data_IF_433946173902
#
_entry.id   IF_433946173902
#
_cell.length_a   1.000
_cell.length_b   1.000
_cell.length_c   1.000
_cell.angle_alpha   90.00
_cell.angle_beta   90.00
_cell.angle_gamma   90.00
#
_symmetry.space_group_name_H-M   'P 1'
#
loop_
_entity.id
_entity.type
_entity.pdbx_description
1 polymer ?
#
# COMPACT_ATOMS: atom_id res chain seq x y z
N UNK A 1 -3.66 25.47 17.37
CA UNK A 1 -4.36 24.35 15.89
C UNK A 1 -3.53 23.00 16.29
N UNK A 2 -4.14 21.84 16.25
CA UNK A 2 -4.06 20.60 16.78
C UNK A 2 -3.08 20.04 15.41
N UNK A 3 -1.71 19.35 15.48
CA UNK A 3 -1.27 18.64 14.77
C UNK A 3 -1.76 17.99 13.67
N UNK A 4 -1.76 17.90 12.20
CA UNK A 4 -2.36 17.27 11.05
C UNK A 4 -1.66 16.22 11.15
N UNK A 5 -2.93 14.79 11.46
CA UNK A 5 -2.17 13.54 11.84
C UNK A 5 -2.23 13.27 9.88
N UNK A 6 -0.45 12.00 9.86
CA UNK A 6 -0.54 11.46 8.80
C UNK A 6 -0.94 10.30 8.67
N UNK A 7 -1.53 9.68 7.48
CA UNK A 7 -2.39 8.19 7.77
C UNK A 7 -1.42 8.20 6.45
N UNK A 8 -0.89 6.74 6.07
CA UNK A 8 -1.03 5.96 5.09
C UNK A 8 -1.41 4.48 4.94
N UNK A 9 -1.51 3.62 3.81
CA UNK A 9 -2.58 2.77 3.65
C UNK A 9 -1.60 1.73 3.28
N UNK A 10 -0.99 0.77 3.52
CA UNK A 10 -0.35 -0.60 2.96
C UNK A 10 -1.36 -1.41 2.59
N UNK A 11 -0.45 -1.66 1.21
CA UNK A 11 -1.35 -3.26 0.64
C UNK A 11 -0.44 -4.26 0.07
N UNK A 12 -0.17 -5.68 0.95
CA UNK A 12 0.82 -6.45 0.67
C UNK A 12 0.18 -6.65 -0.69
N UNK A 13 0.91 -6.89 -2.20
CA UNK A 13 0.50 -7.93 -3.53
C UNK A 13 1.25 -9.49 -3.09
N UNK A 14 1.00 -10.38 -3.44
CA UNK A 14 1.03 -11.41 -4.19
C UNK A 14 0.54 -12.33 -4.98
N UNK A 15 0.71 -12.26 -6.37
CA UNK A 15 0.08 -12.81 -7.35
C UNK A 15 -1.54 -12.41 -8.00
N UNK A 16 -1.99 -10.90 -6.82
CA UNK A 16 -3.69 -10.98 -7.16
C UNK A 16 -3.27 -9.22 -7.24
N UNK A 17 -2.91 -8.27 -8.40
CA UNK A 17 -2.06 -7.57 -8.68
C UNK A 17 -3.69 -6.82 -8.98
N UNK A 18 -4.91 -7.74 -9.46
CA UNK A 18 -6.17 -6.53 -9.90
C UNK A 18 -6.85 -6.00 -8.45
N UNK A 19 -7.02 -6.96 -7.57
CA UNK A 19 -7.61 -6.89 -6.59
C UNK A 19 -6.64 -5.15 -5.97
N UNK A 20 -5.35 -5.91 -5.75
CA UNK A 20 -4.55 -4.55 -4.87
C UNK A 20 -4.85 -3.35 -5.72
N UNK A 21 -4.82 -3.06 -7.22
CA UNK A 21 -4.89 -1.95 -8.37
C UNK A 21 -6.43 -1.32 -7.68
N UNK A 22 -7.04 -1.92 -7.61
CA UNK A 22 -8.42 -1.86 -7.65
C UNK A 22 -8.80 -1.12 -6.17
N UNK A 23 -8.26 -1.47 -5.13
CA UNK A 23 -8.12 -1.15 -3.18
C UNK A 23 -7.18 0.10 -3.62
N UNK A 24 -6.08 0.29 -4.05
CA UNK A 24 -4.91 1.45 -4.02
C UNK A 24 -5.79 2.60 -4.94
N UNK A 25 -6.31 2.07 -5.68
CA UNK A 25 -6.59 3.44 -6.52
C UNK A 25 -8.14 3.54 -5.95
N UNK A 26 -8.84 3.30 -5.46
CA UNK A 26 -10.34 3.47 -4.59
C UNK A 26 -9.36 4.53 -3.13
N UNK A 27 -8.69 3.80 -2.39
CA UNK A 27 -8.25 4.25 -1.27
C UNK A 27 -6.57 5.85 -1.63
N UNK A 28 -7.03 5.82 -2.77
CA UNK A 28 -5.77 7.16 -3.01
C UNK A 28 -6.97 8.40 -3.44
N UNK A 29 -8.56 8.14 -3.50
CA UNK A 29 -9.49 8.86 -3.50
C UNK A 29 -9.50 9.92 -2.29
N UNK A 30 -9.29 8.90 -0.87
CA UNK A 30 -9.42 9.26 0.61
C UNK A 30 -9.01 10.74 0.92
N UNK A 31 -9.54 11.59 1.32
CA UNK A 31 -9.59 12.63 1.49
C UNK A 31 -8.06 12.77 2.86
N UNK A 32 -8.95 11.63 3.67
CA UNK A 32 -8.02 11.47 4.66
C UNK A 32 -6.05 10.61 4.94
N UNK A 33 -6.17 9.88 3.43
CA UNK A 33 -5.42 8.73 3.22
C UNK A 33 -4.15 10.10 2.29
N UNK A 34 -3.20 10.41 2.93
CA UNK A 34 -2.38 11.55 2.44
C UNK A 34 -1.27 10.42 1.27
N UNK A 35 -1.29 9.04 1.32
CA UNK A 35 -0.69 8.14 0.51
C UNK A 35 -0.94 6.52 0.74
N UNK A 36 -1.27 5.84 -0.14
CA UNK A 36 -0.83 4.29 -0.62
C UNK A 36 0.39 3.75 -0.72
N UNK A 37 0.81 2.63 -0.26
CA UNK A 37 1.76 1.83 -0.37
C UNK A 37 1.61 0.79 -0.43
N UNK A 38 1.84 0.07 -1.88
CA UNK A 38 1.54 -1.40 -2.25
C UNK A 38 2.95 -2.06 -1.93
N UNK A 39 3.07 -2.96 -1.21
CA UNK A 39 4.25 -3.93 -1.55
C UNK A 39 4.39 -5.04 -2.31
N UNK A 40 4.60 -5.06 -3.11
CA UNK A 40 4.98 -7.14 -3.92
C UNK A 40 5.82 -7.59 -3.37
N UNK A 41 5.38 -8.51 -3.32
CA UNK A 41 6.09 -9.32 -2.15
C UNK A 41 6.44 -10.66 -3.08
N UNK A 42 7.11 -9.82 -4.24
CA UNK A 42 8.13 -11.18 -5.00
C UNK A 42 6.86 -12.36 -5.92
N UNK A 43 5.58 -11.14 -6.41
CA UNK A 43 4.46 -11.91 -7.17
C UNK A 43 5.59 -12.96 -8.11
N UNK A 44 5.13 -13.96 -8.58
CA UNK A 44 5.85 -15.07 -9.87
C UNK A 44 5.15 -14.63 -11.09
N UNK A 45 4.52 -13.83 -11.22
CA UNK A 45 3.73 -13.49 -12.36
C UNK A 45 3.69 -11.94 -12.73
N UNK A 46 3.45 -11.08 -13.63
CA UNK A 46 3.29 -9.68 -13.95
C UNK A 46 2.93 -8.88 -13.12
N UNK A 47 2.67 -9.20 -11.97
CA UNK A 47 1.86 -8.34 -10.67
C UNK A 47 2.61 -6.80 -10.49
N UNK A 48 3.86 -6.74 -10.20
CA UNK A 48 4.53 -6.06 -10.34
C UNK A 48 4.68 -5.12 -11.41
N UNK A 49 5.15 -5.48 -12.24
CA UNK A 49 4.95 -4.62 -13.30
C UNK A 49 3.62 -3.63 -13.72
N UNK A 50 2.15 -4.68 -13.64
CA UNK A 50 1.29 -3.67 -13.98
C UNK A 50 1.05 -2.71 -12.45
N UNK A 51 1.26 -3.12 -11.38
CA UNK A 51 1.04 -2.51 -10.16
C UNK A 51 2.32 -1.26 -10.23
N UNK A 52 3.52 -0.88 -10.79
CA UNK A 52 4.11 -0.15 -10.97
C UNK A 52 3.53 0.69 -11.92
N UNK A 53 2.94 0.58 -12.82
CA UNK A 53 2.15 1.79 -14.11
C UNK A 53 1.06 2.61 -12.88
N UNK A 54 0.90 2.12 -12.30
CA UNK A 54 -0.02 3.09 -11.09
C UNK A 54 0.95 3.81 -10.01
N UNK A 55 2.26 3.72 -10.11
CA UNK A 55 3.07 5.24 -9.36
C UNK A 55 2.75 6.42 -9.80
N UNK A 56 2.37 7.46 -8.86
CA UNK A 56 2.32 8.62 -8.93
C UNK A 56 2.15 9.27 -7.47
N UNK A 57 1.49 10.30 -7.62
CA UNK A 57 1.37 11.70 -6.56
C UNK A 57 0.77 10.90 -5.40
N UNK A 58 -0.19 10.01 -4.90
CA UNK A 58 -0.47 9.12 -4.07
C UNK A 58 -0.27 7.84 -3.77
N UNK A 59 0.68 7.39 -4.92
CA UNK A 59 0.94 5.84 -4.70
C UNK A 59 2.14 5.40 -4.71
N UNK A 60 2.76 4.65 -3.89
CA UNK A 60 3.96 4.41 -4.17
C UNK A 60 4.16 2.83 -3.91
N UNK A 61 4.88 1.79 -4.85
CA UNK A 61 4.95 0.93 -5.42
C UNK A 61 6.53 0.28 -5.61
N UNK A 62 6.87 -0.70 -4.44
CA UNK A 62 8.14 -1.38 -4.07
C UNK A 62 7.86 -2.69 -4.07
N UNK A 63 8.81 -3.41 -4.61
CA UNK A 63 9.56 -4.47 -4.80
C UNK A 63 10.17 -5.44 -3.43
N UNK A 64 10.17 -6.47 -3.17
CA UNK A 64 10.98 -7.00 -2.06
C UNK A 64 11.64 -8.39 -2.75
N UNK A 65 12.92 -8.37 -2.22
CA UNK A 65 13.47 -9.36 -3.26
C UNK A 65 13.49 -11.12 -2.74
N UNK A 66 12.21 -11.31 -2.26
CA UNK A 66 12.07 -12.47 -2.17
C UNK A 66 10.05 -11.98 -1.55
N UNK A 67 9.57 -13.44 -1.96
CA UNK A 67 8.58 -13.26 -0.99
C UNK A 67 8.67 -14.27 0.15
N UNK A 68 9.19 -13.23 1.60
CA UNK A 68 9.38 -13.17 3.07
C UNK A 68 8.15 -13.45 3.86
N UNK A 69 6.79 -14.00 3.04
CA UNK A 69 5.37 -14.20 3.62
C UNK A 69 5.09 -12.77 4.58
N UNK A 70 3.82 -12.96 4.85
CA UNK A 70 2.99 -11.43 5.58
C UNK A 70 3.77 -10.61 5.98
N UNK A 71 4.32 -10.97 6.92
CA UNK A 71 5.01 -10.06 8.05
C UNK A 71 5.96 -9.38 7.53
N UNK A 72 6.85 -9.91 6.46
CA UNK A 72 8.10 -9.76 6.20
C UNK A 72 7.69 -8.85 4.83
N UNK A 73 6.62 -8.62 4.02
CA UNK A 73 6.02 -7.61 2.96
C UNK A 73 5.47 -6.47 3.74
N UNK A 74 5.29 -6.79 5.27
CA UNK A 74 4.10 -5.21 6.60
C UNK A 74 5.48 -4.60 6.75
N UNK A 75 6.51 -5.08 6.92
CA UNK A 75 7.61 -4.68 7.44
C UNK A 75 8.57 -3.38 6.81
N UNK A 76 8.62 -4.00 5.27
CA UNK A 76 8.99 -2.88 4.14
C UNK A 76 7.80 -1.99 4.53
N UNK A 77 6.76 -1.89 3.99
CA UNK A 77 5.61 -0.92 4.29
C UNK A 77 6.24 -0.26 5.48
N UNK A 78 5.95 -0.41 6.81
CA UNK A 78 6.09 -0.39 7.91
C UNK A 78 7.68 0.61 8.16
N UNK A 79 8.22 0.22 7.70
CA UNK A 79 9.64 0.98 7.64
C UNK A 79 9.87 1.96 6.25
N UNK A 80 9.00 1.99 5.33
CA UNK A 80 9.29 3.35 4.11
C UNK A 80 7.88 4.45 4.90
N UNK A 81 6.73 4.43 5.30
CA UNK A 81 6.14 5.00 6.54
C UNK A 81 6.91 5.31 7.09
N UNK A 82 7.76 4.69 8.11
CA UNK A 82 8.51 5.35 9.44
C UNK A 82 9.08 6.13 8.71
N UNK A 83 9.94 6.17 7.73
CA UNK A 83 10.62 7.33 7.07
C UNK A 83 10.39 8.58 6.40
N UNK A 84 8.93 8.67 6.04
CA UNK A 84 7.69 9.07 5.40
C UNK A 84 7.20 10.11 7.12
N UNK A 85 7.65 9.90 7.87
CA UNK A 85 7.49 10.34 9.10
C UNK A 85 5.77 10.45 9.34
N UNK A 86 4.88 9.51 8.92
CA UNK A 86 3.37 9.04 9.42
C UNK A 86 2.92 9.02 11.11
N UNK A 87 1.58 9.22 11.25
CA UNK A 87 1.58 9.07 12.58
C UNK A 87 0.49 7.85 12.54
N UNK A 88 0.16 7.19 11.13
CA UNK A 88 -1.08 6.40 11.37
C UNK A 88 -0.28 5.24 10.13
N UNK A 89 -0.16 3.97 10.20
CA UNK A 89 0.15 3.07 9.04
C UNK A 89 -1.52 2.09 9.14
N UNK A 90 -2.11 1.86 8.27
CA UNK A 90 -3.16 1.00 8.05
C UNK A 90 -2.56 -0.33 7.32
N UNK A 91 -2.34 -1.50 7.29
CA UNK A 91 -2.34 -2.11 6.83
C UNK A 91 -3.38 -3.53 6.25
N UNK A 92 -3.05 -3.97 5.18
CA UNK A 92 -4.12 -4.40 4.44
C UNK A 92 -3.87 -5.65 3.36
N UNK A 93 -4.75 -6.62 3.79
CA UNK A 93 -4.68 -7.51 2.46
C UNK A 93 -5.36 -7.50 1.20
N UNK A 94 -5.00 -7.26 0.01
CA UNK A 94 -5.71 -6.95 -1.41
C UNK A 94 -7.25 -7.12 -1.53
N UNK A 95 -8.15 -8.00 -0.99
CA UNK A 95 -9.23 -8.69 -1.07
C UNK A 95 -10.36 -7.84 -0.39
N UNK A 96 -10.07 -6.81 0.85
CA UNK A 96 -10.14 -6.08 1.38
C UNK A 96 -11.63 -5.06 0.92
N UNK A 97 -12.87 -5.00 1.12
CA UNK A 97 -13.48 -4.15 0.59
C UNK A 97 -13.81 -3.04 2.02
N UNK A 98 -13.59 -1.87 1.35
CA UNK A 98 -13.58 -0.40 2.60
C UNK A 98 -13.94 0.99 1.82
N UNK A 99 -14.89 1.65 2.47
CA UNK A 99 -15.36 2.98 2.35
C UNK A 99 -14.58 3.84 3.03
N UNK A 100 -14.14 5.19 2.78
CA UNK A 100 -13.77 6.30 3.37
C UNK A 100 -14.81 6.45 4.96
N UNK A 101 -16.20 5.97 4.56
CA UNK A 101 -17.19 6.47 5.97
C UNK A 101 -17.10 5.37 6.84
N UNK A 102 -16.46 4.11 7.11
CA UNK A 102 -16.13 2.53 7.29
C UNK A 102 -15.64 3.04 8.22
#
# INVERSE_FOLDING_TARGET
>A
MGKEIKAVYAILNYNTWEDTARLAQKVATFQHIQSVIIVDNLSTDDSYHYLKRLEGEKISVYQTQRNGGYSVGNNVAARKAYNMGVDILFISNPDVDIDEKD
#
